data_IF_469111283668
#
_entry.id   IF_469111283668
#
_cell.length_a   1.000
_cell.length_b   1.000
_cell.length_c   1.000
_cell.angle_alpha   90.00
_cell.angle_beta   90.00
_cell.angle_gamma   90.00
#
_symmetry.space_group_name_H-M   'P 1'
#
loop_
_entity.id
_entity.type
_entity.pdbx_description
1 polymer ?
#
# COMPACT_ATOMS: atom_id res chain seq x y z
N UNK A 1 -16.44 24.85 -0.07
CA UNK A 1 -16.75 23.59 -0.66
C UNK A 1 -17.16 22.73 0.47
N UNK A 2 -17.31 22.14 -0.26
CA UNK A 2 -18.23 21.01 -0.37
C UNK A 2 -17.73 19.81 0.05
N UNK A 3 -18.02 19.33 1.33
CA UNK A 3 -17.75 18.00 2.21
C UNK A 3 -18.12 17.07 0.83
N UNK A 4 -18.87 16.90 -0.16
CA UNK A 4 -19.22 15.92 -1.07
C UNK A 4 -18.01 15.72 -1.77
N UNK A 5 -17.14 16.82 -1.83
CA UNK A 5 -15.41 16.31 -2.77
C UNK A 5 -15.07 15.99 -2.54
N UNK A 6 -14.76 15.19 -1.14
CA UNK A 6 -13.46 14.93 -0.19
C UNK A 6 -14.57 13.87 0.86
N UNK A 7 -13.53 12.96 1.25
CA UNK A 7 -13.73 12.03 2.00
C UNK A 7 -12.79 11.93 3.36
N UNK A 8 -13.05 12.06 4.29
CA UNK A 8 -12.06 11.71 5.78
C UNK A 8 -11.51 10.46 5.68
N UNK A 9 -10.35 9.87 5.65
CA UNK A 9 -10.11 8.24 6.12
C UNK A 9 -9.67 8.15 7.01
N UNK A 10 -9.23 9.25 7.75
CA UNK A 10 -8.48 8.60 8.46
C UNK A 10 -7.49 9.13 9.39
N UNK A 11 -6.61 8.12 9.80
CA UNK A 11 -5.47 8.58 10.00
C UNK A 11 -4.57 7.45 9.35
N UNK A 12 -3.45 7.55 8.60
CA UNK A 12 -2.77 6.70 7.66
C UNK A 12 -1.41 6.33 8.94
N UNK A 13 -0.37 5.28 8.38
CA UNK A 13 0.44 5.36 8.89
C UNK A 13 1.84 4.67 8.43
N UNK A 14 2.91 5.32 8.12
CA UNK A 14 4.17 5.08 7.62
C UNK A 14 5.38 4.89 8.48
N UNK A 15 5.70 3.68 8.22
CA UNK A 15 6.63 2.72 8.88
C UNK A 15 8.26 3.52 8.05
N UNK A 16 8.76 4.46 8.65
CA UNK A 16 9.92 5.37 7.95
C UNK A 16 11.91 4.57 8.70
N UNK A 17 11.92 5.41 7.96
CA UNK A 17 13.95 4.84 8.43
C UNK A 17 13.93 5.50 10.11
N UNK A 18 15.32 6.57 9.91
CA UNK A 18 15.09 6.83 11.39
C UNK A 18 14.82 8.31 11.36
N UNK A 19 13.94 8.94 10.91
CA UNK A 19 13.28 10.54 11.04
C UNK A 19 12.15 10.32 10.36
N UNK A 20 11.15 11.38 10.92
CA UNK A 20 9.89 11.54 10.23
C UNK A 20 9.42 12.00 9.13
N UNK A 21 8.66 11.67 8.16
CA UNK A 21 8.50 11.76 6.99
C UNK A 21 7.37 13.35 6.51
N UNK A 22 7.84 14.19 6.80
CA UNK A 22 6.72 15.37 7.29
C UNK A 22 6.66 15.79 5.64
N UNK A 23 7.45 15.82 4.53
CA UNK A 23 7.16 16.25 3.08
C UNK A 23 6.73 14.54 2.32
N UNK A 24 5.84 13.82 2.19
CA UNK A 24 6.05 12.80 1.46
C UNK A 24 6.10 12.98 0.05
N UNK A 25 7.30 11.93 -0.63
CA UNK A 25 7.63 11.80 -2.05
C UNK A 25 7.38 10.64 -3.06
N UNK A 26 7.09 10.57 -3.95
CA UNK A 26 6.49 9.47 -4.78
C UNK A 26 7.85 8.87 -5.19
N UNK A 27 8.16 7.63 -4.46
CA UNK A 27 9.51 7.13 -4.80
C UNK A 27 9.33 6.09 -5.88
N UNK A 28 10.32 6.62 -6.87
CA UNK A 28 10.55 5.39 -7.85
C UNK A 28 11.50 4.87 -7.63
N UNK A 29 11.45 3.13 -8.31
CA UNK A 29 12.29 1.98 -7.85
C UNK A 29 12.13 0.89 -8.99
N UNK A 30 12.60 0.27 -8.51
CA UNK A 30 12.40 -1.65 -9.29
C UNK A 30 10.71 -1.84 -9.13
N UNK A 31 10.51 -2.55 -10.36
CA UNK A 31 9.35 -2.89 -10.42
C UNK A 31 8.63 -4.39 -10.10
N UNK A 32 8.82 -3.97 -8.65
CA UNK A 32 8.59 -5.28 -7.08
C UNK A 32 7.71 -4.60 -6.56
N UNK A 33 7.29 -3.62 -6.46
CA UNK A 33 6.13 -2.67 -5.55
C UNK A 33 4.76 -3.61 -6.13
N UNK A 34 3.69 -4.16 -4.88
CA UNK A 34 2.26 -4.61 -5.54
C UNK A 34 1.51 -3.14 -6.25
N UNK A 35 1.76 -2.01 -6.25
CA UNK A 35 0.81 -1.75 -6.55
C UNK A 35 1.43 0.11 -6.95
N UNK A 36 2.96 -0.38 -7.80
CA UNK A 36 3.22 0.24 -8.37
C UNK A 36 4.42 1.35 -7.62
N UNK A 37 4.89 2.61 -8.36
CA UNK A 37 5.40 3.63 -7.98
C UNK A 37 4.62 4.03 -6.97
N UNK A 38 5.15 4.91 -5.47
CA UNK A 38 4.55 5.73 -5.09
C UNK A 38 5.40 5.73 -3.61
N UNK A 39 4.01 6.38 -2.66
CA UNK A 39 4.41 6.50 -1.52
C UNK A 39 3.14 5.39 -0.37
N UNK A 40 3.34 4.61 0.26
CA UNK A 40 2.92 3.27 0.99
C UNK A 40 2.23 3.99 2.27
N UNK A 41 1.52 3.70 2.47
CA UNK A 41 0.77 3.57 3.85
C UNK A 41 -0.04 2.14 4.39
N UNK A 42 -0.48 2.47 5.82
CA UNK A 42 -1.71 1.55 6.12
C UNK A 42 -2.69 2.16 7.15
N UNK A 43 -3.60 1.69 7.01
CA UNK A 43 -4.64 2.15 8.29
C UNK A 43 -4.63 1.49 9.72
N UNK A 44 -3.69 0.42 9.33
CA UNK A 44 -3.31 -0.33 10.56
C UNK A 44 -2.57 -0.27 11.25
N UNK A 45 -2.61 0.79 12.55
CA UNK A 45 -1.59 1.09 12.94
C UNK A 45 -0.31 0.32 13.88
N UNK A 46 -1.08 -0.90 14.12
CA UNK A 46 -0.43 -1.89 14.87
C UNK A 46 0.72 -2.49 13.67
N UNK A 47 0.41 -2.94 12.44
CA UNK A 47 0.72 -3.06 11.37
C UNK A 47 1.98 -2.56 10.98
N UNK A 48 1.63 -0.96 11.10
CA UNK A 48 3.04 -0.32 10.85
C UNK A 48 3.67 -0.70 11.93
N UNK A 49 3.72 -0.27 13.17
CA UNK A 49 4.53 -0.74 14.03
C UNK A 49 4.81 -1.59 14.06
N UNK A 50 4.78 -3.21 13.78
CA UNK A 50 4.90 -4.09 13.77
C UNK A 50 6.21 -3.85 12.62
N UNK A 51 5.96 -3.83 11.42
CA UNK A 51 7.22 -3.25 10.72
C UNK A 51 8.14 -2.51 10.50
N UNK A 52 7.85 -1.25 11.68
CA UNK A 52 8.73 -0.72 12.26
C UNK A 52 9.93 -1.57 13.18
N UNK A 53 9.31 -2.38 13.99
CA UNK A 53 10.04 -3.08 14.72
C UNK A 53 11.20 -4.11 13.85
N UNK A 54 10.46 -4.86 13.26
CA UNK A 54 10.70 -5.83 12.23
C UNK A 54 11.95 -5.31 11.60
N UNK A 55 11.99 -4.01 11.26
CA UNK A 55 12.77 -3.58 10.22
C UNK A 55 14.35 -2.59 10.47
N UNK A 56 13.89 -2.33 12.17
CA UNK A 56 14.54 -2.20 13.15
C UNK A 56 14.83 0.10 12.31
N UNK A 57 13.53 0.54 12.29
CA UNK A 57 13.12 1.84 11.48
C UNK A 57 12.70 2.46 12.44
N UNK A 58 12.37 2.02 13.56
CA UNK A 58 11.89 2.80 14.78
C UNK A 58 10.43 4.15 15.01
N UNK A 59 10.47 4.69 13.52
CA UNK A 59 9.52 5.60 13.62
C UNK A 59 8.67 5.20 12.36
N UNK A 60 7.23 5.56 12.92
CA UNK A 60 5.95 5.46 12.13
C UNK A 60 5.41 7.00 12.35
N UNK A 61 5.89 7.30 10.93
CA UNK A 61 4.78 9.13 10.49
C UNK A 61 3.44 8.50 10.56
N UNK A 62 2.74 9.78 10.72
CA UNK A 62 1.47 9.70 10.96
C UNK A 62 0.52 11.06 10.18
N UNK A 63 -0.15 10.30 9.52
CA UNK A 63 -1.08 11.37 8.43
C UNK A 63 -2.40 11.54 8.30
N UNK A 64 -3.12 12.51 8.09
CA UNK A 64 -4.54 12.21 8.43
C UNK A 64 -4.69 12.57 6.97
N UNK A 65 -5.63 11.83 5.94
CA UNK A 65 -6.15 11.40 4.89
C UNK A 65 -7.73 11.99 4.69
N UNK A 66 -7.50 12.95 3.76
CA UNK A 66 -8.92 13.33 2.90
C UNK A 66 -8.72 13.25 1.05
N UNK A 67 -9.46 11.81 1.09
CA UNK A 67 -9.56 11.73 -0.53
C UNK A 67 -10.15 12.71 -0.95
N UNK A 68 -9.73 12.95 -2.16
CA UNK A 68 -10.95 14.28 -3.34
C UNK A 68 -11.71 13.68 -4.21
N UNK A 69 -12.82 13.34 -4.61
CA UNK A 69 -13.58 12.78 -5.33
C UNK A 69 -13.21 12.95 -6.71
N UNK A 70 -12.44 13.64 -6.86
CA UNK A 70 -11.73 13.92 -8.27
C UNK A 70 -10.74 13.06 -8.63
N UNK A 71 -9.90 12.39 -7.87
CA UNK A 71 -9.10 11.69 -7.98
C UNK A 71 -9.22 10.07 -8.40
N UNK A 72 -8.42 9.50 -9.45
CA UNK A 72 -8.82 8.20 -9.70
C UNK A 72 -8.37 7.01 -8.45
N UNK A 73 -9.32 6.60 -8.00
CA UNK A 73 -8.95 5.78 -6.80
C UNK A 73 -9.66 3.98 -6.94
N UNK A 74 -8.56 3.58 -6.96
CA UNK A 74 -8.80 2.47 -7.11
C UNK A 74 -9.01 1.11 -5.74
N UNK A 75 -9.78 1.19 -5.21
CA UNK A 75 -9.89 0.12 -4.15
C UNK A 75 -10.49 -1.59 -4.31
N UNK A 76 -9.44 -2.20 -3.77
CA UNK A 76 -10.04 -3.83 -3.48
C UNK A 76 -10.25 -4.25 -2.51
N UNK A 77 -11.46 -4.81 -1.79
CA UNK A 77 -11.82 -4.60 -1.01
C UNK A 77 -11.63 -6.42 -0.41
N UNK A 78 -11.22 -7.26 -1.42
CA UNK A 78 -11.03 -8.66 -1.22
C UNK A 78 -9.81 -8.93 -2.13
N UNK A 79 -9.20 -10.04 -1.84
CA UNK A 79 -8.23 -10.52 -2.68
C UNK A 79 -8.79 -11.43 -3.50
N UNK A 80 -9.11 -10.86 -4.74
CA UNK A 80 -9.44 -11.80 -5.95
C UNK A 80 -8.61 -12.02 -7.24
N UNK A 81 -9.39 -12.44 -8.32
CA UNK A 81 -7.98 -12.61 -9.28
C UNK A 81 -8.02 -11.24 -9.91
N UNK A 82 -9.01 -10.32 -9.69
CA UNK A 82 -8.78 -9.11 -10.38
C UNK A 82 -7.40 -8.13 -9.93
N UNK A 83 -7.09 -8.57 -8.15
CA UNK A 83 -6.22 -7.92 -7.18
C UNK A 83 -5.26 -8.50 -7.60
N UNK A 84 -5.29 -10.18 -7.96
CA UNK A 84 -4.06 -10.71 -8.45
C UNK A 84 -3.46 -10.56 -9.68
N UNK A 85 -4.15 -9.97 -10.50
CA UNK A 85 -3.60 -9.47 -11.92
C UNK A 85 -3.29 -8.05 -11.89
N UNK A 86 -4.22 -7.42 -11.07
CA UNK A 86 -3.17 -6.01 -11.29
C UNK A 86 -1.75 -6.12 -10.38
N UNK A 87 -1.63 -6.56 -9.22
CA UNK A 87 -0.20 -7.01 -8.40
C UNK A 87 0.65 -7.23 -9.51
N UNK A 88 0.09 -8.73 -10.33
CA UNK A 88 1.02 -9.07 -11.41
C UNK A 88 1.41 -8.21 -12.50
N UNK A 89 0.32 -7.29 -12.87
CA UNK A 89 0.60 -6.10 -14.01
C UNK A 89 1.83 -5.02 -13.34
N UNK A 90 1.72 -4.56 -12.04
CA UNK A 90 2.58 -3.64 -11.20
C UNK A 90 3.93 -4.37 -11.34
N UNK A 91 4.12 -5.21 -11.12
CA UNK A 91 5.24 -6.53 -11.14
C UNK A 91 5.96 -6.10 -11.86
N UNK A 92 5.57 -6.83 -13.41
CA UNK A 92 5.81 -6.69 -14.59
C UNK A 92 5.64 -5.52 -15.12
N UNK A 93 6.13 -4.01 -14.73
CA UNK A 93 6.29 -3.12 -14.65
C UNK A 93 5.19 -2.09 -15.89
N UNK A 94 3.96 -3.18 -15.99
CA UNK A 94 3.12 -2.20 -16.54
C UNK A 94 2.67 -0.99 -15.66
N UNK A 95 2.41 0.39 -16.17
CA UNK A 95 1.92 1.28 -15.70
C UNK A 95 0.06 1.50 -15.53
N UNK A 96 -0.10 2.09 -14.67
CA UNK A 96 -1.66 2.52 -14.19
C UNK A 96 -1.92 3.94 -14.10
N UNK A 97 -3.34 3.93 -13.92
CA UNK A 97 -3.53 5.51 -14.51
C UNK A 97 -4.43 5.98 -13.29
N UNK A 98 -3.99 4.59 -11.73
CA UNK A 98 -5.08 5.30 -10.60
C UNK A 98 -3.95 6.47 -9.85
N UNK A 99 -4.55 7.32 -9.45
CA UNK A 99 -4.02 8.38 -7.98
C UNK A 99 -3.59 7.70 -7.10
N UNK A 100 -5.15 6.76 -6.85
CA UNK A 100 -4.54 6.24 -5.09
C UNK A 100 -5.18 4.64 -5.43
N UNK A 101 -4.44 3.98 -4.69
CA UNK A 101 -4.43 2.37 -4.69
C UNK A 101 -4.72 1.42 -3.42
N UNK A 102 -6.24 1.16 -3.04
CA UNK A 102 -6.33 0.70 -2.06
C UNK A 102 -6.50 -0.67 -1.77
N UNK A 103 -5.68 -1.74 -0.50
CA UNK A 103 -6.07 -3.18 -1.05
C UNK A 103 -5.27 -4.00 0.43
N UNK A 104 -5.68 -5.12 0.02
CA UNK A 104 -4.56 -6.10 0.63
C UNK A 104 -2.91 -6.03 0.06
N UNK A 105 -2.40 -6.35 0.36
CA UNK A 105 -0.74 -6.11 0.47
C UNK A 105 -0.09 -7.62 0.42
N UNK A 106 0.35 -8.13 -0.60
CA UNK A 106 0.99 -9.34 -0.63
C UNK A 106 2.43 -8.87 0.58
N UNK A 107 2.30 -10.13 1.24
CA UNK A 107 3.52 -9.91 2.35
C UNK A 107 3.90 -10.84 2.44
N UNK A 108 5.15 -11.11 3.18
CA UNK A 108 6.18 -12.14 3.09
C UNK A 108 5.67 -13.40 2.32
N UNK A 109 4.90 -14.41 2.89
CA UNK A 109 4.48 -15.65 1.98
C UNK A 109 3.51 -15.03 1.14
N UNK A 110 2.86 -14.46 1.10
CA UNK A 110 2.19 -13.76 -0.15
C UNK A 110 2.47 -13.66 -1.55
N UNK A 111 3.76 -12.75 -1.55
CA UNK A 111 4.72 -12.41 -2.30
C UNK A 111 5.14 -13.24 -2.62
N UNK A 112 5.71 -14.67 -2.26
CA UNK A 112 6.50 -15.42 -2.49
C UNK A 112 5.77 -16.52 -3.13
N UNK A 113 4.16 -16.38 -3.11
CA UNK A 113 3.24 -17.47 -3.80
C UNK A 113 3.19 -16.26 -5.13
N UNK A 114 3.11 -15.47 -5.20
CA UNK A 114 2.58 -14.24 -6.27
C UNK A 114 4.15 -14.60 -7.09
N UNK A 115 5.68 -14.46 -6.54
CA UNK A 115 6.11 -14.74 -7.39
C UNK A 115 6.64 -16.31 -7.96
N UNK A 116 6.09 -17.26 -7.36
CA UNK A 116 5.85 -18.61 -8.19
C UNK A 116 5.12 -18.29 -8.72
N UNK A 117 4.01 -18.22 -8.63
CA UNK A 117 2.56 -17.83 -10.05
C UNK A 117 3.05 -17.26 -11.04
N UNK A 118 4.05 -16.27 -10.75
CA UNK A 118 4.51 -15.42 -12.23
C UNK A 118 5.06 -15.93 -13.00
N UNK A 119 6.28 -16.89 -12.06
CA UNK A 119 7.27 -17.89 -13.26
C UNK A 119 6.58 -19.17 -13.48
N UNK A 120 5.85 -19.30 -13.14
CA UNK A 120 5.04 -20.38 -13.84
C UNK A 120 5.26 -21.43 -12.64
N UNK A 121 5.98 -21.35 -11.15
CA UNK A 121 6.28 -22.41 -10.49
C UNK A 121 4.82 -22.77 -9.91
N UNK A 122 3.96 -22.33 -9.99
CA UNK A 122 2.60 -22.88 -9.65
C UNK A 122 1.49 -22.10 -10.52
N UNK A 123 0.34 -23.09 -10.03
CA UNK A 123 -1.14 -22.68 -11.21
C UNK A 123 -1.71 -21.51 -10.41
N UNK A 124 -2.67 -21.00 -11.01
CA UNK A 124 -3.59 -20.11 -10.25
C UNK A 124 -4.29 -20.79 -9.12
N UNK A 125 -4.65 -22.27 -9.52
CA UNK A 125 -5.65 -22.40 -8.27
C UNK A 125 -4.63 -23.24 -7.50
N UNK A 126 -3.54 -23.42 -7.52
CA UNK A 126 -2.44 -23.49 -6.72
C UNK A 126 -2.07 -22.32 -5.53
N UNK A 127 -2.35 -21.37 -6.25
CA UNK A 127 -1.83 -20.07 -5.64
C UNK A 127 -2.90 -19.54 -4.81
N UNK A 128 -4.52 -19.87 -5.01
CA UNK A 128 -5.28 -19.62 -4.38
C UNK A 128 -5.37 -20.33 -3.06
N UNK A 129 -5.03 -21.65 -3.28
CA UNK A 129 -4.69 -22.46 -2.23
C UNK A 129 -4.07 -22.20 -1.60
N UNK A 130 -2.89 -22.05 -1.36
CA UNK A 130 -1.79 -21.62 -0.38
C UNK A 130 -2.77 -20.25 0.20
N UNK A 131 -2.74 -19.13 -0.67
CA UNK A 131 -3.43 -18.16 -0.14
C UNK A 131 -4.50 -18.41 0.75
N UNK A 132 -5.41 -18.82 1.01
CA UNK A 132 -6.86 -19.44 1.88
C UNK A 132 -6.57 -18.55 2.98
N UNK A 133 -5.51 -19.56 3.79
CA UNK A 133 -5.49 -19.33 5.32
C UNK A 133 -4.81 -17.80 5.66
N UNK A 134 -4.10 -17.39 5.01
CA UNK A 134 -3.50 -15.93 4.49
C UNK A 134 -4.74 -15.00 5.05
N UNK A 135 -3.85 -13.95 6.52
CA UNK A 135 -4.47 -13.05 6.50
C UNK A 135 -3.86 -11.88 5.44
N UNK A 136 -4.71 -11.31 4.84
CA UNK A 136 -4.42 -10.01 4.13
C UNK A 136 -3.81 -8.67 4.59
N UNK A 137 -2.55 -8.17 4.65
CA UNK A 137 -2.41 -7.27 5.61
C UNK A 137 -3.02 -6.04 4.19
N UNK A 138 -3.51 -4.30 5.28
CA UNK A 138 -3.71 -3.33 4.22
C UNK A 138 -2.34 -2.65 3.67
N UNK A 139 -3.02 -2.29 2.42
CA UNK A 139 -1.80 -1.11 2.57
C UNK A 139 -2.70 0.21 1.49
N UNK A 140 -2.54 1.11 1.29
CA UNK A 140 -2.93 2.25 0.57
C UNK A 140 -1.47 3.21 -0.10
N UNK A 141 -1.34 3.13 -1.35
CA UNK A 141 -0.49 3.96 -2.07
C UNK A 141 -1.09 5.03 -3.11
N UNK A 142 0.31 5.92 -2.07
CA UNK A 142 -0.46 7.76 -2.96
C UNK A 142 0.45 7.43 -4.49
N UNK A 143 0.03 7.35 -5.46
CA UNK A 143 0.79 7.11 -6.48
C UNK A 143 1.28 8.60 -7.55
N UNK A 144 0.17 9.29 -7.62
CA UNK A 144 0.94 10.83 -7.80
C UNK A 144 0.63 11.81 -6.88
N UNK A 145 1.45 12.84 -7.64
CA UNK A 145 1.60 13.89 -6.78
C UNK A 145 0.19 14.53 -6.16
N UNK A 146 -0.41 14.51 -7.28
CA UNK A 146 -2.07 15.41 -6.87
C UNK A 146 -2.45 14.03 -5.48
N UNK A 147 -2.34 12.65 -5.50
CA UNK A 147 -2.52 12.15 -4.64
C UNK A 147 -2.09 12.77 -3.09
N UNK A 148 -0.98 12.82 -3.07
CA UNK A 148 0.49 13.01 -1.71
C UNK A 148 -0.59 14.30 -0.97
N UNK A 149 -1.27 15.35 -1.69
CA UNK A 149 -1.82 16.50 -1.64
C UNK A 149 -2.85 15.99 -0.63
N UNK A 150 -3.50 15.05 -0.46
CA UNK A 150 -4.35 14.02 0.20
C UNK A 150 -3.92 13.90 1.92
N UNK A 151 -3.27 13.92 1.96
CA UNK A 151 -2.06 13.32 3.28
C UNK A 151 -1.38 15.07 3.94
N UNK A 152 -2.20 14.79 5.52
CA UNK A 152 -1.63 16.13 6.36
C UNK A 152 -0.96 15.36 6.90
N UNK A 153 0.50 15.67 7.19
CA UNK A 153 1.36 15.23 8.37
C UNK A 153 0.51 15.63 9.61
N UNK A 154 0.67 14.83 10.76
CA UNK A 154 0.12 14.90 11.93
C UNK A 154 1.71 14.75 13.02
N UNK A 155 2.53 14.12 12.79
CA UNK A 155 3.42 13.68 13.54
C UNK A 155 4.22 12.32 13.76
N UNK A 156 4.26 11.93 14.48
CA UNK A 156 5.59 10.47 14.66
C UNK A 156 5.22 9.87 15.74
N UNK A 157 5.41 8.47 15.62
CA UNK A 157 6.00 7.60 17.06
C UNK A 157 7.04 7.49 17.09
N UNK A 158 7.80 6.66 18.15
CA UNK A 158 8.77 6.08 18.25
C UNK A 158 8.51 4.44 18.62
N UNK A 159 8.73 3.55 17.78
CA UNK A 159 8.85 2.51 18.32
C UNK A 159 9.58 1.80 19.25
N UNK A 160 9.48 0.84 20.19
CA UNK A 160 10.58 0.78 21.46
C UNK A 160 10.78 -0.99 20.68
#
# INVERSE_FOLDING_TARGET
RDSSTSRGLGDVYKRQGYAPVENPEIRIGRNTKDFGNGFYCTIIKEQAQRWAKRYDTKIVSIYDVRLNSALQIKEFKEMTDEWLDFIIDCRSGKKHAYDIVIGAMADDQIYNYVSDYMDGSITREQFWVLAKFKYPTHQINFCTKEALKCLEYRGFEEVL
#
